data_IF_509596275546
#
_entry.id   IF_509596275546
#
_cell.length_a   1.000
_cell.length_b   1.000
_cell.length_c   1.000
_cell.angle_alpha   90.00
_cell.angle_beta   90.00
_cell.angle_gamma   90.00
#
_symmetry.space_group_name_H-M   'P 1'
#
loop_
_entity.id
_entity.type
_entity.pdbx_description
1 polymer ?
#
# COMPACT_ATOMS: atom_id res chain seq x y z
N UNK A 1 -28.89 -26.49 -0.06
CA UNK A 1 -27.96 -26.55 0.78
C UNK A 1 -28.20 -27.73 2.05
N UNK A 2 -27.49 -28.55 2.05
CA UNK A 2 -27.67 -29.70 3.29
C UNK A 2 -27.03 -29.45 4.51
N UNK A 3 -27.81 -30.11 5.83
CA UNK A 3 -26.97 -30.09 6.89
C UNK A 3 -25.90 -31.18 7.46
N UNK A 4 -24.43 -30.77 7.32
CA UNK A 4 -24.16 -32.31 7.53
C UNK A 4 -24.17 -32.87 8.67
N UNK A 5 -24.90 -32.33 9.64
CA UNK A 5 -25.63 -33.41 10.30
C UNK A 5 -26.42 -34.48 10.70
N UNK A 6 -27.71 -33.96 9.88
CA UNK A 6 -29.05 -34.65 9.56
C UNK A 6 -29.45 -34.63 8.22
N UNK A 7 -28.80 -34.31 7.36
CA UNK A 7 -29.38 -34.52 5.53
C UNK A 7 -30.40 -33.21 5.35
N UNK A 8 -30.85 -32.80 6.05
CA UNK A 8 -32.33 -31.55 6.10
C UNK A 8 -31.52 -30.60 4.99
N UNK A 9 -32.29 -29.86 4.20
CA UNK A 9 -32.29 -28.64 4.03
C UNK A 9 -31.78 -27.59 5.05
N UNK A 10 -31.02 -26.79 4.70
CA UNK A 10 -30.65 -25.39 5.62
C UNK A 10 -32.33 -24.74 5.20
N UNK A 11 -32.61 -24.00 6.36
CA UNK A 11 -33.25 -22.48 6.28
C UNK A 11 -32.34 -21.62 6.14
N UNK A 12 -32.95 -20.37 5.71
CA UNK A 12 -32.13 -18.93 5.78
C UNK A 12 -32.76 -18.22 6.71
N UNK A 13 -31.73 -18.05 8.20
CA UNK A 13 -32.10 -17.12 8.70
C UNK A 13 -31.39 -15.53 8.30
N UNK A 14 -32.16 -14.55 7.98
CA UNK A 14 -32.11 -12.85 8.11
C UNK A 14 -32.56 -12.46 9.11
N UNK A 15 -31.72 -11.03 9.48
CA UNK A 15 -32.03 -10.64 10.61
C UNK A 15 -30.83 -9.73 10.52
N UNK A 16 -31.13 -8.29 10.62
CA UNK A 16 -30.30 -7.14 10.53
C UNK A 16 -28.88 -7.14 9.76
N UNK A 17 -29.01 -7.51 8.55
CA UNK A 17 -28.24 -7.92 7.73
C UNK A 17 -27.56 -8.86 7.69
N UNK A 18 -27.81 -9.61 8.81
CA UNK A 18 -27.04 -11.08 8.94
C UNK A 18 -27.60 -12.02 7.70
N UNK A 19 -26.87 -12.99 7.26
CA UNK A 19 -27.44 -13.91 6.82
C UNK A 19 -27.06 -14.94 6.64
N UNK A 20 -27.60 -15.97 7.84
CA UNK A 20 -27.38 -17.66 7.83
C UNK A 20 -28.14 -18.29 7.83
N UNK A 21 -26.65 -19.47 7.39
CA UNK A 21 -27.50 -20.92 6.83
C UNK A 21 -27.90 -21.80 8.34
N UNK A 22 -29.32 -22.18 8.49
CA UNK A 22 -29.55 -22.78 9.69
C UNK A 22 -30.69 -23.95 9.56
N UNK A 23 -30.20 -25.04 10.35
CA UNK A 23 -31.05 -26.17 10.02
C UNK A 23 -32.44 -26.00 11.33
N UNK A 24 -33.35 -26.43 10.54
CA UNK A 24 -34.42 -26.09 11.67
C UNK A 24 -34.68 -27.43 12.53
N UNK A 25 -34.32 -29.05 11.89
CA UNK A 25 -34.25 -29.27 12.72
C UNK A 25 -33.40 -30.14 13.67
N UNK A 26 -32.13 -29.68 13.63
CA UNK A 26 -31.12 -30.03 14.42
C UNK A 26 -30.88 -29.02 14.90
N UNK A 27 -31.04 -27.50 14.58
CA UNK A 27 -30.97 -26.61 15.22
C UNK A 27 -29.20 -25.94 14.70
N UNK A 28 -28.74 -26.26 14.10
CA UNK A 28 -27.02 -26.12 13.69
C UNK A 28 -27.20 -25.38 13.00
N UNK A 29 -25.80 -24.27 12.83
CA UNK A 29 -25.34 -23.20 12.05
C UNK A 29 -24.21 -23.47 11.38
N UNK A 30 -24.73 -23.07 9.77
CA UNK A 30 -23.23 -22.74 9.40
C UNK A 30 -22.98 -20.87 9.39
N UNK A 31 -21.81 -20.50 9.48
CA UNK A 31 -21.25 -19.21 9.95
C UNK A 31 -20.33 -19.08 8.96
N UNK A 32 -20.04 -18.12 7.59
CA UNK A 32 -18.87 -17.45 7.26
C UNK A 32 -18.34 -16.70 8.30
N UNK A 33 -16.79 -16.67 8.07
CA UNK A 33 -16.24 -16.20 9.07
C UNK A 33 -16.53 -14.43 9.11
N UNK A 34 -16.61 -14.06 7.94
CA UNK A 34 -17.22 -12.79 8.14
C UNK A 34 -18.34 -12.43 8.63
N UNK A 35 -19.23 -13.16 8.26
CA UNK A 35 -20.82 -12.77 9.24
C UNK A 35 -20.40 -13.51 10.99
N UNK A 36 -19.19 -13.93 11.38
CA UNK A 36 -19.09 -14.24 12.49
C UNK A 36 -18.51 -12.91 13.28
N UNK A 37 -17.86 -12.62 12.33
CA UNK A 37 -16.83 -11.10 12.83
C UNK A 37 -17.75 -9.88 12.62
N UNK A 38 -18.93 -10.16 12.14
CA UNK A 38 -20.37 -9.17 11.93
C UNK A 38 -21.03 -9.13 13.35
N UNK A 39 -21.39 -10.81 13.76
CA UNK A 39 -21.98 -11.06 14.85
C UNK A 39 -21.06 -10.32 16.61
N UNK A 40 -19.86 -10.53 16.28
CA UNK A 40 -19.28 -9.70 17.02
C UNK A 40 -18.95 -8.73 17.15
N UNK A 41 -18.88 -7.95 16.16
CA UNK A 41 -19.03 -6.20 16.40
C UNK A 41 -20.58 -5.90 17.09
N UNK A 42 -21.80 -6.90 16.28
CA UNK A 42 -22.80 -6.25 17.36
C UNK A 42 -23.09 -6.88 18.62
N UNK A 43 -21.88 -7.95 19.40
CA UNK A 43 -21.57 -7.77 20.99
C UNK A 43 -20.66 -6.77 21.52
N UNK A 44 -20.48 -6.03 20.46
CA UNK A 44 -19.04 -4.87 21.10
C UNK A 44 -18.05 -5.19 21.95
N UNK A 45 -17.74 -6.69 21.22
CA UNK A 45 -16.52 -7.36 22.11
C UNK A 45 -15.01 -6.61 22.09
N UNK A 46 -14.22 -6.85 22.67
CA UNK A 46 -13.49 -5.77 22.78
C UNK A 46 -11.93 -6.52 22.40
N UNK A 47 -11.98 -8.06 22.40
CA UNK A 47 -11.14 -8.56 21.76
C UNK A 47 -11.22 -9.46 20.26
N UNK A 48 -10.46 -8.99 19.02
CA UNK A 48 -10.68 -9.06 17.94
C UNK A 48 -10.48 -10.81 18.17
N UNK A 49 -12.17 -11.96 17.02
CA UNK A 49 -12.03 -13.07 16.95
C UNK A 49 -11.66 -13.36 16.27
N UNK A 50 -10.31 -14.56 16.87
CA UNK A 50 -9.19 -15.29 15.68
C UNK A 50 -10.14 -16.32 15.06
N UNK A 51 -10.14 -16.05 13.80
CA UNK A 51 -10.27 -17.15 12.64
C UNK A 51 -10.75 -18.74 12.97
N UNK A 52 -11.66 -19.76 13.50
CA UNK A 52 -11.06 -20.79 13.64
C UNK A 52 -10.85 -21.96 12.56
N UNK A 53 -10.57 -21.63 11.24
CA UNK A 53 -10.11 -22.09 10.54
C UNK A 53 -8.45 -21.80 10.44
N UNK A 54 -8.11 -20.82 10.93
CA UNK A 54 -6.17 -20.98 11.03
C UNK A 54 -5.95 -21.72 12.31
N UNK A 55 -6.60 -22.09 12.96
CA UNK A 55 -6.14 -22.83 14.05
C UNK A 55 -6.04 -24.24 13.78
N UNK A 56 -4.75 -25.19 14.95
CA UNK A 56 -4.04 -26.14 14.42
C UNK A 56 -5.66 -27.74 14.67
N UNK A 57 -5.50 -28.33 13.59
CA UNK A 57 -6.97 -29.32 13.87
C UNK A 57 -6.38 -30.16 14.71
N UNK A 58 -7.48 -30.73 15.42
CA UNK A 58 -7.49 -31.70 16.20
C UNK A 58 -7.08 -33.07 15.88
N UNK A 59 -6.83 -33.86 16.32
CA UNK A 59 -6.12 -35.40 15.73
C UNK A 59 -7.51 -36.50 16.43
N UNK A 60 -8.69 -36.66 16.00
CA UNK A 60 -9.82 -37.29 16.18
C UNK A 60 -9.78 -38.39 15.34
N UNK A 61 -10.52 -39.46 15.82
CA UNK A 61 -10.62 -40.62 15.05
C UNK A 61 -12.21 -40.79 14.29
N UNK A 62 -12.63 -39.62 15.05
CA UNK A 62 -14.44 -39.07 14.09
C UNK A 62 -13.93 -39.04 12.61
N UNK A 63 -15.77 -39.14 12.13
CA UNK A 63 -15.85 -39.24 10.47
C UNK A 63 -15.46 -37.56 10.81
N UNK A 64 -15.18 -36.85 8.90
CA UNK A 64 -15.24 -35.61 9.01
C UNK A 64 -16.79 -35.28 8.75
N UNK A 65 -17.30 -33.78 9.05
CA UNK A 65 -18.35 -33.58 8.30
C UNK A 65 -17.87 -32.84 7.31
N UNK A 66 -18.64 -32.87 5.87
CA UNK A 66 -18.57 -32.24 4.50
C UNK A 66 -19.42 -30.55 4.80
N UNK A 67 -18.37 -30.22 4.28
CA UNK A 67 -19.00 -28.56 4.22
C UNK A 67 -19.99 -28.09 3.38
N UNK A 68 -20.84 -27.34 4.10
CA UNK A 68 -22.33 -27.30 3.11
C UNK A 68 -22.48 -26.36 1.74
N UNK A 69 -21.28 -25.55 1.87
CA UNK A 69 -20.38 -24.49 1.17
C UNK A 69 -19.75 -25.28 -0.16
N UNK A 70 -18.26 -25.48 0.03
CA UNK A 70 -17.68 -26.04 -0.84
C UNK A 70 -17.49 -27.53 -0.87
N UNK A 71 -18.58 -28.56 -0.11
CA UNK A 71 -18.22 -30.01 -0.28
C UNK A 71 -16.80 -30.65 -0.01
N UNK A 72 -15.86 -30.05 0.77
CA UNK A 72 -15.20 -30.52 1.28
C UNK A 72 -15.09 -31.20 2.67
N UNK A 73 -13.87 -31.74 3.16
CA UNK A 73 -13.79 -32.15 4.67
C UNK A 73 -13.41 -31.14 5.67
N UNK A 74 -14.55 -30.92 6.62
CA UNK A 74 -14.52 -30.14 7.60
C UNK A 74 -12.99 -30.42 8.41
N UNK A 75 -12.92 -29.55 9.47
CA UNK A 75 -12.04 -30.35 10.33
C UNK A 75 -11.95 -29.68 11.75
N UNK A 76 -11.79 -30.90 12.48
CA UNK A 76 -12.07 -30.04 14.11
C UNK A 76 -11.35 -29.40 14.86
N UNK A 77 -11.41 -28.23 15.61
CA UNK A 77 -10.58 -27.32 15.93
C UNK A 77 -11.25 -27.00 17.28
N UNK A 78 -10.52 -27.16 18.06
CA UNK A 78 -10.38 -27.00 19.76
C UNK A 78 -10.30 -24.93 20.24
N UNK A 79 -11.18 -25.00 20.30
CA UNK A 79 -11.50 -23.59 20.77
C UNK A 79 -11.81 -22.91 22.25
N UNK A 80 -10.46 -23.11 23.21
CA UNK A 80 -11.00 -22.30 24.42
C UNK A 80 -12.15 -23.11 25.53
N UNK A 81 -12.06 -25.05 25.03
CA UNK A 81 -13.18 -25.62 25.63
C UNK A 81 -14.27 -25.85 24.93
N UNK A 82 -14.08 -25.32 23.59
CA UNK A 82 -15.34 -26.07 22.65
C UNK A 82 -14.86 -26.12 21.74
N UNK A 83 -15.10 -28.03 20.68
CA UNK A 83 -14.86 -28.32 19.40
C UNK A 83 -16.11 -27.87 18.58
N UNK A 84 -15.48 -27.42 17.84
CA UNK A 84 -16.15 -26.76 16.13
C UNK A 84 -15.69 -27.08 15.12
N UNK A 85 -16.63 -27.21 14.20
CA UNK A 85 -16.23 -28.32 13.34
C UNK A 85 -15.51 -26.68 11.93
N UNK A 86 -14.79 -27.03 11.45
CA UNK A 86 -14.04 -25.66 10.65
C UNK A 86 -13.86 -25.91 8.91
N UNK A 87 -13.95 -25.48 8.13
CA UNK A 87 -13.62 -25.78 6.46
C UNK A 87 -12.70 -24.73 6.40
N UNK A 88 -10.97 -25.20 5.87
CA UNK A 88 -10.31 -24.12 5.47
C UNK A 88 -10.27 -23.83 4.32
N UNK A 89 -11.02 -24.36 3.66
CA UNK A 89 -11.09 -23.32 1.76
C UNK A 89 -11.74 -22.62 1.97
N UNK A 90 -12.66 -22.48 2.68
CA UNK A 90 -14.09 -21.34 2.78
C UNK A 90 -14.39 -20.26 3.80
N UNK A 91 -13.09 -20.71 4.99
CA UNK A 91 -13.45 -20.26 6.45
C UNK A 91 -14.94 -19.88 7.19
N UNK A 92 -15.62 -21.14 6.91
CA UNK A 92 -16.77 -21.54 7.17
C UNK A 92 -16.68 -22.01 8.73
N UNK A 93 -17.84 -22.03 9.79
CA UNK A 93 -17.72 -22.29 10.50
C UNK A 93 -19.20 -23.23 10.78
N UNK A 94 -19.40 -24.36 11.31
CA UNK A 94 -20.26 -25.21 11.60
C UNK A 94 -20.43 -25.39 13.18
N UNK A 95 -21.58 -24.79 13.42
CA UNK A 95 -22.06 -24.96 15.06
C UNK A 95 -23.11 -25.37 15.26
N UNK A 96 -22.80 -26.44 16.00
CA UNK A 96 -24.07 -27.58 16.88
C UNK A 96 -24.85 -26.99 17.66
N UNK A 97 -26.06 -26.77 18.08
CA UNK A 97 -27.11 -26.46 18.99
C UNK A 97 -26.35 -26.07 20.27
N UNK A 98 -26.45 -24.94 20.43
CA UNK A 98 -25.71 -23.96 22.00
C UNK A 98 -24.63 -23.65 21.57
N UNK A 99 -23.53 -24.35 20.53
CA UNK A 99 -21.81 -23.88 20.46
C UNK A 99 -21.98 -22.57 20.18
N UNK A 100 -23.04 -21.91 19.57
CA UNK A 100 -22.58 -20.58 19.21
C UNK A 100 -22.58 -19.37 20.62
N UNK A 101 -23.55 -19.97 21.17
CA UNK A 101 -23.64 -19.23 22.63
C UNK A 101 -22.52 -19.72 23.42
N UNK A 102 -21.67 -20.85 23.63
CA UNK A 102 -21.09 -21.21 24.20
C UNK A 102 -19.27 -19.90 23.71
N UNK A 103 -19.30 -20.33 22.37
CA UNK A 103 -18.22 -19.73 21.68
C UNK A 103 -18.42 -18.35 22.34
N UNK A 104 -19.62 -17.20 21.96
CA UNK A 104 -19.71 -16.10 22.06
C UNK A 104 -19.48 -15.68 23.65
N UNK A 105 -19.82 -16.68 24.72
CA UNK A 105 -19.91 -16.45 26.03
C UNK A 105 -18.04 -16.07 27.03
N UNK A 106 -17.77 -16.93 26.19
CA UNK A 106 -15.48 -16.90 26.36
C UNK A 106 -15.30 -15.02 25.88
N UNK A 107 -16.07 -14.60 25.29
CA UNK A 107 -15.96 -13.04 25.15
C UNK A 107 -16.62 -11.79 26.11
N UNK A 108 -17.46 -12.68 26.31
CA UNK A 108 -18.73 -11.78 27.39
C UNK A 108 -18.36 -11.28 28.63
N UNK A 109 -18.64 -10.35 29.11
CA UNK A 109 -18.50 -10.19 30.45
C UNK A 109 -19.72 -10.72 31.45
N UNK A 110 -20.67 -10.92 30.99
CA UNK A 110 -22.05 -11.16 31.22
C UNK A 110 -22.43 -12.29 30.58
N UNK A 111 -21.78 -13.54 30.27
CA UNK A 111 -22.17 -14.98 29.76
C UNK A 111 -23.89 -14.92 29.88
N UNK A 112 -24.51 -14.78 28.79
CA UNK A 112 -25.78 -15.46 28.54
C UNK A 112 -25.54 -17.11 28.85
N UNK A 113 -26.74 -17.88 29.38
CA UNK A 113 -26.55 -19.31 29.71
C UNK A 113 -26.16 -19.87 28.08
N UNK A 114 -26.49 -21.12 28.31
CA UNK A 114 -26.05 -22.00 26.87
C UNK A 114 -27.62 -22.10 26.55
N UNK A 115 -27.81 -21.05 25.18
CA UNK A 115 -29.03 -21.16 24.62
C UNK A 115 -28.85 -21.81 23.36
N UNK A 116 -30.36 -21.61 22.56
CA UNK A 116 -30.59 -22.33 20.94
C UNK A 116 -29.58 -21.00 20.37
N UNK A 117 -28.59 -21.35 19.09
CA UNK A 117 -28.35 -21.01 17.97
C UNK A 117 -29.13 -19.14 18.03
N UNK A 118 -30.52 -19.72 17.41
CA UNK A 118 -31.44 -18.48 16.69
C UNK A 118 -32.12 -18.08 18.47
N UNK A 119 -32.22 -18.62 19.43
CA UNK A 119 -32.46 -17.71 20.67
C UNK A 119 -31.37 -16.62 20.84
N UNK A 120 -30.55 -17.33 20.48
CA UNK A 120 -28.81 -16.35 21.11
C UNK A 120 -29.08 -15.31 20.02
N UNK A 121 -29.13 -15.44 18.42
CA UNK A 121 -29.13 -14.50 17.85
C UNK A 121 -30.18 -13.33 17.79
N UNK A 122 -31.34 -14.04 18.26
CA UNK A 122 -32.55 -13.14 18.86
C UNK A 122 -32.59 -12.30 19.46
N UNK A 123 -31.67 -12.69 20.46
CA UNK A 123 -31.48 -12.15 22.13
C UNK A 123 -30.28 -11.19 21.95
N UNK A 124 -29.66 -10.80 21.47
CA UNK A 124 -28.11 -10.46 21.23
C UNK A 124 -28.33 -9.33 20.21
N UNK A 125 -29.08 -9.89 19.12
CA UNK A 125 -28.73 -8.75 17.77
C UNK A 125 -30.13 -8.34 17.80
N UNK A 126 -30.54 -7.55 18.67
CA UNK A 126 -31.84 -7.00 19.03
C UNK A 126 -31.44 -5.56 18.08
N UNK A 127 -32.35 -5.46 17.05
CA UNK A 127 -32.95 -4.01 16.29
C UNK A 127 -31.77 -2.60 17.20
N UNK A 128 -30.58 -2.36 16.66
CA UNK A 128 -30.01 -0.70 16.46
C UNK A 128 -30.81 -0.82 15.14
N UNK A 129 -31.41 0.00 14.93
CA UNK A 129 -31.70 0.58 13.14
C UNK A 129 -30.54 0.52 12.75
N UNK A 130 -30.64 -0.34 11.61
CA UNK A 130 -29.44 -0.01 10.90
C UNK A 130 -28.93 1.06 10.44
N UNK A 131 -30.01 2.41 10.29
CA UNK A 131 -29.88 3.88 9.54
C UNK A 131 -28.55 4.12 10.82
N UNK A 132 -28.63 3.73 12.41
CA UNK A 132 -27.76 4.27 13.55
C UNK A 132 -26.51 3.26 13.63
N UNK A 133 -26.39 2.50 13.20
CA UNK A 133 -25.45 1.36 12.85
C UNK A 133 -24.57 2.00 12.49
N UNK A 134 -25.23 2.29 10.85
CA UNK A 134 -24.58 3.20 9.51
C UNK A 134 -23.96 4.13 9.75
N UNK A 135 -24.80 5.42 10.22
CA UNK A 135 -24.47 6.48 10.93
C UNK A 135 -23.37 6.54 12.06
N UNK A 136 -23.41 5.59 12.76
CA UNK A 136 -22.13 5.61 13.96
C UNK A 136 -21.39 4.73 13.35
N UNK A 137 -21.21 3.75 12.09
CA UNK A 137 -19.72 3.74 11.54
C UNK A 137 -19.51 4.65 10.82
N UNK A 138 -20.64 5.59 9.83
CA UNK A 138 -19.60 6.44 9.00
C UNK A 138 -19.54 7.73 10.13
N UNK A 139 -19.97 7.82 11.33
CA UNK A 139 -19.40 9.04 12.63
C UNK A 139 -18.30 8.60 12.94
N UNK A 140 -17.94 7.12 13.63
CA UNK A 140 -16.77 6.76 13.90
C UNK A 140 -15.51 6.86 12.89
N UNK A 141 -15.83 6.76 11.41
CA UNK A 141 -14.74 6.95 10.24
C UNK A 141 -14.29 7.66 9.96
N UNK A 142 -15.53 8.71 10.08
CA UNK A 142 -15.47 10.54 9.75
C UNK A 142 -14.65 11.04 11.20
N UNK A 143 -15.06 10.38 12.17
CA UNK A 143 -14.55 10.92 13.44
C UNK A 143 -12.70 10.44 13.79
N UNK A 144 -12.98 9.66 13.36
CA UNK A 144 -11.04 8.64 13.09
C UNK A 144 -10.77 9.23 11.70
N UNK A 145 -11.29 9.38 10.91
CA UNK A 145 -10.95 10.45 9.87
C UNK A 145 -10.25 11.79 10.17
N UNK A 146 -11.33 12.56 10.82
CA UNK A 146 -11.07 13.59 11.61
C UNK A 146 -10.13 13.74 12.70
N UNK A 147 -9.98 13.51 13.45
CA UNK A 147 -9.09 12.53 14.35
C UNK A 147 -7.80 12.14 13.60
N UNK A 148 -7.47 11.56 12.90
CA UNK A 148 -6.40 11.38 11.98
C UNK A 148 -5.90 12.99 11.07
N UNK A 149 -7.24 13.06 10.72
CA UNK A 149 -6.42 14.87 10.24
C UNK A 149 -5.79 16.16 11.23
N UNK A 150 -7.08 16.08 12.28
CA UNK A 150 -6.50 16.83 13.43
C UNK A 150 -5.20 16.38 13.87
N UNK A 151 -5.02 15.39 14.34
CA UNK A 151 -3.63 15.00 14.56
C UNK A 151 -2.46 15.14 13.54
N UNK A 152 -2.98 15.34 12.02
CA UNK A 152 -1.73 15.70 11.02
C UNK A 152 -1.80 17.50 11.53
N UNK A 153 -2.85 17.65 11.17
CA UNK A 153 -2.87 19.43 11.51
C UNK A 153 -2.14 19.59 12.41
N UNK A 154 -2.36 18.98 13.59
CA UNK A 154 -1.59 19.49 14.92
C UNK A 154 -0.08 19.31 14.75
N UNK A 155 0.40 17.81 14.42
CA UNK A 155 1.63 17.80 14.19
C UNK A 155 2.11 18.88 12.81
N UNK A 156 1.25 19.24 11.89
CA UNK A 156 1.94 20.19 10.51
C UNK A 156 2.23 21.65 11.39
N UNK A 157 0.94 22.00 12.51
CA UNK A 157 1.01 23.17 13.22
C UNK A 157 2.16 23.43 14.53
N UNK A 158 3.19 22.05 14.63
CA UNK A 158 4.21 22.24 16.15
C UNK A 158 5.05 23.04 15.71
N UNK A 159 5.23 23.27 14.43
CA UNK A 159 6.79 24.12 14.61
C UNK A 159 7.27 24.13 12.95
N UNK A 160 6.83 25.65 12.62
CA UNK A 160 7.12 25.98 11.24
C UNK A 160 8.46 26.43 11.90
N UNK A 161 9.39 26.06 10.84
CA UNK A 161 11.13 25.94 10.76
C UNK A 161 10.95 27.55 10.55
N UNK A 162 11.81 28.12 11.72
CA UNK A 162 12.40 29.35 12.11
C UNK A 162 13.87 29.70 11.93
N UNK A 163 14.08 31.03 11.06
CA UNK A 163 15.33 30.63 10.97
C UNK A 163 16.15 32.07 12.49
N UNK A 164 17.53 31.29 12.58
CA UNK A 164 17.74 31.29 14.25
C UNK A 164 18.55 32.89 13.85
N UNK A 165 18.91 33.87 15.14
CA UNK A 165 19.43 35.06 14.86
C UNK A 165 20.80 34.74 14.83
N UNK A 166 21.32 34.50 13.28
CA UNK A 166 23.54 34.68 13.47
C UNK A 166 23.47 36.17 13.22
N UNK A 167 25.01 36.02 13.27
CA UNK A 167 25.94 37.34 13.47
C UNK A 167 26.87 36.44 12.24
N UNK A 168 27.48 37.53 11.51
CA UNK A 168 28.78 37.27 10.68
C UNK A 168 30.22 36.67 11.63
N UNK A 169 30.84 35.85 11.90
CA UNK A 169 31.62 35.67 13.61
C UNK A 169 32.67 35.87 12.76
N UNK A 170 33.04 36.46 11.87
CA UNK A 170 33.95 37.52 11.53
C UNK A 170 33.99 38.75 12.08
N UNK A 171 32.70 39.74 12.15
CA UNK A 171 31.84 40.87 12.75
C UNK A 171 32.77 40.56 14.23
N UNK A 172 32.05 39.25 15.15
CA UNK A 172 31.60 39.19 16.23
C UNK A 172 33.54 39.49 16.94
N UNK A 173 34.24 38.65 16.06
CA UNK A 173 35.69 38.86 16.29
C UNK A 173 36.22 39.45 16.30
N UNK A 174 35.77 40.98 15.91
CA UNK A 174 36.30 42.09 15.54
C UNK A 174 36.09 43.06 16.77
N UNK A 175 34.51 43.15 16.83
CA UNK A 175 34.38 43.38 18.37
C UNK A 175 34.89 42.93 19.50
N UNK A 176 35.40 41.70 19.89
CA UNK A 176 36.10 40.80 20.33
C UNK A 176 37.07 41.88 20.94
N UNK A 177 37.75 41.44 19.46
CA UNK A 177 39.60 42.40 19.44
C UNK A 177 39.62 43.70 20.43
N UNK A 178 38.65 44.22 19.62
CA UNK A 178 37.74 46.05 20.71
C UNK A 178 37.94 45.27 21.86
N UNK A 179 37.24 45.09 22.47
CA UNK A 179 36.52 44.22 24.15
C UNK A 179 38.02 44.30 24.43
N UNK A 180 39.22 43.09 24.15
CA UNK A 180 40.22 42.98 24.79
C UNK A 180 41.63 44.38 24.68
N UNK A 181 41.57 45.36 23.72
CA UNK A 181 41.75 47.04 23.90
C UNK A 181 41.14 47.62 25.33
N UNK A 182 40.11 47.67 25.40
CA UNK A 182 39.19 47.66 27.01
C UNK A 182 39.62 47.02 28.64
N UNK A 183 40.13 45.58 28.20
CA UNK A 183 40.38 45.05 29.29
C UNK A 183 41.73 45.45 29.53
N UNK A 184 43.04 46.27 28.35
CA UNK A 184 44.01 46.96 28.78
C UNK A 184 44.04 48.05 29.40
N UNK A 185 42.89 48.66 29.04
CA UNK A 185 42.55 49.83 29.31
C UNK A 185 42.22 50.18 31.02
N UNK A 186 41.53 49.11 31.27
CA UNK A 186 40.73 49.21 32.40
C UNK A 186 41.76 48.81 33.25
N UNK A 187 43.10 47.64 33.03
CA UNK A 187 43.47 47.11 34.08
C UNK A 187 44.57 48.05 34.00
N UNK A 188 45.22 48.77 33.31
CA UNK A 188 46.19 50.09 33.45
C UNK A 188 45.56 51.39 34.21
N UNK A 189 44.06 51.55 34.60
CA UNK A 189 43.66 52.51 35.28
C UNK A 189 43.47 51.74 36.67
N UNK A 190 43.95 49.92 36.84
CA UNK A 190 43.74 50.07 38.52
C UNK A 190 42.36 48.91 38.74
N UNK A 191 41.36 49.41 37.89
CA UNK A 191 39.92 48.30 38.14
C UNK A 191 39.90 47.03 37.48
N UNK A 192 40.40 45.88 38.27
CA UNK A 192 41.14 44.82 38.32
C UNK A 192 40.07 43.66 38.03
N UNK A 193 38.86 43.85 38.67
CA UNK A 193 37.67 43.33 39.02
C UNK A 193 36.60 43.40 37.30
N UNK A 194 37.28 44.47 37.10
CA UNK A 194 35.89 44.73 35.57
C UNK A 194 36.95 44.29 34.14
N UNK A 195 38.15 44.35 34.53
CA UNK A 195 39.01 43.86 33.57
C UNK A 195 38.59 41.98 33.29
N UNK A 196 38.17 41.48 34.84
CA UNK A 196 38.29 39.91 35.17
C UNK A 196 36.84 39.62 34.28
N UNK A 197 35.64 40.45 34.63
CA UNK A 197 34.60 39.97 33.86
C UNK A 197 34.41 40.49 32.73
N UNK A 198 35.28 41.20 31.76
CA UNK A 198 35.03 41.50 30.17
C UNK A 198 35.90 40.23 30.00
N UNK A 199 36.59 39.66 30.52
CA UNK A 199 37.34 38.25 30.11
C UNK A 199 36.72 37.03 30.49
N UNK A 200 36.14 37.24 31.11
CA UNK A 200 35.03 36.20 31.69
C UNK A 200 33.74 36.42 30.50
N UNK A 201 33.26 37.02 29.94
CA UNK A 201 32.29 37.45 29.09
C UNK A 201 33.14 37.26 27.45
N UNK A 202 34.26 37.49 27.11
CA UNK A 202 34.85 37.32 26.09
C UNK A 202 34.96 35.30 26.25
N UNK A 203 35.37 34.70 27.32
CA UNK A 203 35.49 33.32 27.04
C UNK A 203 34.70 32.80 26.99
N UNK A 204 33.22 33.28 27.08
CA UNK A 204 31.97 32.76 27.47
C UNK A 204 31.37 32.72 26.02
N UNK A 205 31.58 34.26 24.87
CA UNK A 205 30.76 34.29 23.60
C UNK A 205 31.72 33.44 22.97
N UNK A 206 33.12 32.86 23.18
CA UNK A 206 33.82 32.37 22.36
C UNK A 206 33.05 30.88 21.89
N UNK A 207 32.60 30.67 22.85
CA UNK A 207 31.57 29.00 22.71
C UNK A 207 30.27 29.32 21.89
N UNK A 208 30.08 30.26 21.10
CA UNK A 208 28.97 30.42 20.20
C UNK A 208 29.10 30.68 18.67
N UNK A 209 30.67 30.34 18.44
CA UNK A 209 31.15 30.33 16.94
C UNK A 209 30.78 28.76 16.63
N UNK A 210 30.38 29.09 15.30
CA UNK A 210 29.81 27.95 14.56
C UNK A 210 30.41 27.86 13.21
N UNK A 211 30.54 26.86 12.32
CA UNK A 211 31.27 26.52 11.15
C UNK A 211 30.60 26.01 10.41
N UNK A 212 29.63 26.46 9.48
CA UNK A 212 29.08 25.33 8.88
C UNK A 212 29.51 25.29 7.67
N UNK A 213 29.20 23.90 7.05
CA UNK A 213 29.47 24.10 5.38
C UNK A 213 28.58 23.84 4.25
N UNK A 214 28.72 24.00 2.95
CA UNK A 214 27.62 24.49 2.22
C UNK A 214 26.72 23.03 2.32
N UNK A 215 25.58 22.86 2.15
CA UNK A 215 24.52 22.11 2.07
C UNK A 215 24.30 21.61 3.38
N UNK A 216 24.92 21.99 4.66
CA UNK A 216 24.65 21.27 5.65
C UNK A 216 23.74 22.24 6.63
N UNK A 217 23.30 22.07 7.40
CA UNK A 217 21.81 22.64 8.43
C UNK A 217 22.28 22.22 10.07
N UNK A 218 21.73 22.99 10.99
CA UNK A 218 22.26 22.48 12.40
C UNK A 218 20.99 23.39 12.76
N UNK A 219 20.09 22.12 13.62
CA UNK A 219 18.78 22.90 14.47
C UNK A 219 19.34 22.85 15.81
N UNK A 220 18.90 23.99 16.65
CA UNK A 220 19.07 24.63 17.79
C UNK A 220 17.79 24.34 18.45
N UNK A 221 18.43 24.18 19.89
CA UNK A 221 17.04 24.32 20.96
C UNK A 221 17.68 25.51 22.27
N UNK A 222 17.40 26.06 22.71
CA UNK A 222 17.73 27.09 23.71
C UNK A 222 16.53 26.52 25.12
N UNK A 223 17.35 26.39 26.13
CA UNK A 223 16.49 25.20 27.26
C UNK A 223 15.26 24.51 26.82
N UNK A 224 15.81 23.69 25.93
CA UNK A 224 14.94 22.68 25.71
C UNK A 224 14.07 23.10 24.58
N UNK A 225 13.55 24.56 24.80
CA UNK A 225 12.63 24.34 23.49
C UNK A 225 13.18 24.71 22.40
N UNK A 226 12.47 24.54 21.17
CA UNK A 226 13.41 24.91 19.32
C UNK A 226 13.68 26.16 19.10
N UNK A 227 14.94 26.74 19.45
CA UNK A 227 15.32 28.56 19.36
C UNK A 227 14.98 28.18 17.52
N UNK A 228 15.64 27.73 16.76
CA UNK A 228 15.99 27.96 15.23
C UNK A 228 16.39 26.95 14.26
N UNK A 229 16.65 26.76 13.11
CA UNK A 229 17.42 26.31 12.37
C UNK A 229 18.61 26.99 11.97
N UNK A 230 19.61 26.83 11.85
CA UNK A 230 20.55 27.45 11.26
C UNK A 230 21.07 26.82 9.79
N UNK A 231 21.17 27.69 8.77
CA UNK A 231 20.84 27.01 7.44
C UNK A 231 21.50 28.04 6.15
N UNK A 232 22.48 27.74 5.74
CA UNK A 232 23.52 28.80 5.05
C UNK A 232 25.12 28.32 5.39
N UNK A 233 26.35 28.03 4.54
CA UNK A 233 27.51 27.70 4.57
C UNK A 233 28.16 29.29 5.18
N UNK A 234 28.86 29.11 5.79
CA UNK A 234 29.81 30.36 7.24
C UNK A 234 30.23 29.89 7.78
N UNK A 235 30.58 31.26 8.55
CA UNK A 235 31.25 31.38 9.91
C UNK A 235 30.30 31.88 10.63
N UNK A 236 29.14 31.81 11.52
CA UNK A 236 28.38 32.33 12.22
C UNK A 236 28.55 32.18 13.78
N UNK A 237 27.90 33.42 14.54
CA UNK A 237 27.99 33.63 15.62
C UNK A 237 26.76 33.70 15.88
N UNK A 238 26.21 32.32 17.24
CA UNK A 238 24.86 32.14 17.70
C UNK A 238 25.22 32.42 19.06
N UNK A 239 24.08 32.48 19.72
CA UNK A 239 23.72 32.83 21.18
C UNK A 239 24.71 31.32 21.91
N UNK A 240 25.56 31.76 22.62
CA UNK A 240 26.54 30.40 23.40
C UNK A 240 25.22 29.33 24.05
N UNK A 241 24.69 29.92 24.74
CA UNK A 241 23.39 29.15 25.62
C UNK A 241 22.44 28.23 24.54
N UNK A 242 22.64 28.43 23.01
CA UNK A 242 21.63 27.83 21.89
C UNK A 242 22.41 26.04 21.48
N UNK A 243 21.92 25.20 21.95
CA UNK A 243 22.33 23.50 22.09
C UNK A 243 22.11 23.24 20.76
N UNK A 244 22.82 22.47 20.25
CA UNK A 244 22.65 22.05 18.89
C UNK A 244 22.19 20.43 19.34
N UNK A 245 21.05 20.58 18.79
CA UNK A 245 20.30 18.93 19.14
C UNK A 245 21.43 17.56 18.35
N UNK A 246 21.72 17.83 17.88
CA UNK A 246 23.28 16.71 17.00
C UNK A 246 24.43 17.84 17.31
N UNK A 247 25.12 17.03 18.65
CA UNK A 247 26.32 18.34 19.13
C UNK A 247 27.21 18.25 18.15
N UNK A 248 27.40 17.04 17.10
CA UNK A 248 28.65 17.20 16.31
C UNK A 248 28.33 16.99 14.72
N UNK A 249 27.02 16.16 14.32
CA UNK A 249 26.60 16.09 12.91
C UNK A 249 25.57 17.13 12.78
N UNK A 250 25.93 17.77 11.75
CA UNK A 250 24.93 18.71 10.93
C UNK A 250 24.10 17.80 10.17
N UNK A 251 23.19 18.55 9.68
CA UNK A 251 21.89 17.95 8.89
C UNK A 251 22.39 17.94 7.28
N UNK A 252 22.61 16.87 6.72
CA UNK A 252 23.49 17.24 5.38
C UNK A 252 21.51 17.60 4.44
N UNK A 253 21.44 18.49 3.82
CA UNK A 253 20.40 19.23 2.61
C UNK A 253 20.83 18.83 1.53
N UNK A 254 21.87 17.85 1.37
CA UNK A 254 22.05 16.82 -0.18
C UNK A 254 21.08 16.14 -0.80
N UNK A 255 20.97 15.90 -1.84
CA UNK A 255 19.83 15.12 -2.41
C UNK A 255 20.91 13.36 -2.01
N UNK A 256 20.04 12.85 -1.32
CA UNK A 256 20.23 11.09 -1.62
C UNK A 256 19.60 10.33 -2.24
N UNK A 257 20.11 8.87 -2.04
CA UNK A 257 19.35 8.06 -2.91
C UNK A 257 19.42 7.34 -1.69
N UNK A 258 17.90 6.96 -2.13
CA UNK A 258 17.19 5.15 -0.95
C UNK A 258 16.92 4.21 -2.37
N UNK A 259 17.65 3.19 -2.21
CA UNK A 259 17.29 2.02 -2.81
C UNK A 259 16.80 0.87 -1.98
N UNK A 260 15.40 1.07 -2.26
CA UNK A 260 14.90 -0.39 -1.73
C UNK A 260 15.22 -1.53 -2.35
N UNK A 261 15.53 -2.69 -1.46
CA UNK A 261 15.75 -4.20 -2.23
C UNK A 261 14.33 -4.76 -2.75
N UNK A 262 14.77 -5.37 -3.89
CA UNK A 262 13.37 -6.43 -4.17
C UNK A 262 12.72 -6.97 -3.30
N UNK A 263 11.19 -6.63 -3.32
CA UNK A 263 10.14 -6.84 -2.90
C UNK A 263 9.31 -8.01 -3.23
N UNK A 264 8.74 -8.95 -2.76
CA UNK A 264 7.93 -9.73 -3.91
C UNK A 264 6.83 -9.45 -3.26
N UNK A 265 5.44 -8.88 -4.29
CA UNK A 265 4.22 -8.15 -4.50
C UNK A 265 3.40 -8.68 -4.92
N UNK A 266 2.19 -9.09 -4.83
CA UNK A 266 1.19 -9.28 -5.72
C UNK A 266 0.59 -8.19 -6.37
N UNK A 267 0.17 -8.22 -7.92
CA UNK A 267 -0.48 -7.19 -8.73
C UNK A 267 -1.70 -7.30 -8.76
N UNK A 268 -2.53 -6.47 -9.42
CA UNK A 268 -3.99 -6.00 -9.20
C UNK A 268 -4.49 -7.85 -9.71
N UNK A 269 -4.07 -8.53 -10.18
CA UNK A 269 -4.23 -9.58 -10.86
C UNK A 269 -4.29 -10.41 -9.97
N UNK A 270 -3.69 -10.47 -8.75
CA UNK A 270 -2.75 -11.51 -7.96
C UNK A 270 -1.51 -12.08 -8.26
N UNK A 271 -1.16 -12.02 -9.57
CA UNK A 271 0.33 -12.21 -9.43
C UNK A 271 1.53 -12.15 -8.75
N UNK A 272 2.40 -12.74 -8.33
CA UNK A 272 3.78 -12.61 -7.29
C UNK A 272 4.58 -11.73 -8.38
N UNK A 273 4.75 -10.32 -8.50
CA UNK A 273 5.86 -9.85 -8.53
C UNK A 273 6.83 -9.44 -7.73
N UNK A 274 8.54 -9.14 -8.60
CA UNK A 274 9.00 -8.72 -7.66
C UNK A 274 9.32 -7.39 -8.19
N UNK A 275 9.61 -6.36 -7.33
CA UNK A 275 9.91 -5.39 -7.66
C UNK A 275 10.87 -4.36 -6.53
N UNK A 276 11.46 -3.25 -7.19
CA UNK A 276 12.73 -2.72 -6.59
C UNK A 276 11.99 -0.88 -7.25
N UNK A 277 12.43 -0.24 -5.82
CA UNK A 277 12.68 1.15 -6.60
C UNK A 277 13.45 2.06 -5.98
N UNK A 278 13.84 2.80 -6.46
CA UNK A 278 15.09 4.10 -6.21
C UNK A 278 14.52 5.33 -5.78
N UNK A 279 14.33 6.01 -4.88
CA UNK A 279 13.79 6.81 -4.18
C UNK A 279 14.79 8.28 -4.08
N UNK A 280 14.90 9.09 -4.63
CA UNK A 280 15.95 10.50 -4.71
C UNK A 280 14.98 11.34 -3.55
N UNK A 281 16.08 11.60 -2.72
CA UNK A 281 15.02 12.85 -1.61
C UNK A 281 16.47 13.81 -0.94
N UNK A 282 15.40 14.60 -0.16
CA UNK A 282 16.78 15.55 0.55
C UNK A 282 15.53 16.14 1.83
N UNK A 283 16.03 16.44 2.73
CA UNK A 283 15.66 16.91 3.82
C UNK A 283 15.52 18.57 3.74
N UNK A 284 14.15 19.12 3.69
CA UNK A 284 13.50 20.49 3.08
C UNK A 284 13.24 20.98 4.58
N UNK A 285 12.69 20.73 5.42
CA UNK A 285 12.52 21.13 6.86
C UNK A 285 13.40 20.40 7.84
N UNK A 286 14.19 20.78 8.37
CA UNK A 286 15.24 20.51 9.39
C UNK A 286 14.58 20.11 10.68
N UNK A 287 13.67 20.99 11.20
CA UNK A 287 13.04 21.26 12.41
C UNK A 287 12.22 19.89 12.54
N UNK A 288 11.38 19.24 11.49
CA UNK A 288 10.42 18.35 11.22
C UNK A 288 11.26 17.30 11.27
N UNK A 289 12.11 17.20 10.79
CA UNK A 289 13.34 15.72 10.14
C UNK A 289 13.76 15.61 11.79
N UNK A 290 14.55 15.89 12.59
CA UNK A 290 14.75 16.17 14.12
C UNK A 290 13.30 15.93 14.88
N UNK A 291 12.38 16.54 14.99
CA UNK A 291 11.47 16.01 16.04
C UNK A 291 10.49 15.45 15.82
N UNK A 292 9.75 15.46 14.50
CA UNK A 292 8.41 14.41 14.39
C UNK A 292 9.18 12.88 14.14
N UNK A 293 10.50 12.64 13.67
CA UNK A 293 10.57 11.08 13.95
C UNK A 293 12.20 11.15 14.11
N UNK A 294 12.15 9.88 14.81
CA UNK A 294 13.68 9.09 15.51
C UNK A 294 14.69 9.61 14.81
N UNK A 295 13.96 8.55 13.40
CA UNK A 295 15.19 8.50 12.14
C UNK A 295 14.78 8.17 11.13
N UNK A 296 14.92 9.52 9.77
CA UNK A 296 14.21 9.66 9.03
C UNK A 296 14.44 8.58 7.99
N UNK A 297 15.55 7.75 7.88
CA UNK A 297 16.08 7.61 6.75
C UNK A 297 14.75 5.89 6.98
N UNK A 298 15.27 5.44 8.11
CA UNK A 298 14.51 4.43 8.79
C UNK A 298 12.81 4.85 8.38
N UNK A 299 12.53 5.54 8.67
CA UNK A 299 11.31 5.96 8.40
C UNK A 299 10.35 6.29 7.03
N UNK A 300 11.67 6.78 6.15
CA UNK A 300 11.72 7.11 4.42
C UNK A 300 11.26 5.84 4.31
N UNK A 301 12.36 4.78 4.25
CA UNK A 301 12.44 3.48 4.01
C UNK A 301 11.04 2.83 4.19
N UNK A 302 10.65 2.36 5.20
CA UNK A 302 9.09 2.20 5.32
C UNK A 302 7.92 2.47 4.91
N UNK A 303 8.05 4.23 4.61
CA UNK A 303 6.53 4.88 4.04
C UNK A 303 7.21 4.40 2.42
N UNK A 304 8.36 4.59 2.01
CA UNK A 304 8.37 3.79 0.68
C UNK A 304 8.30 2.70 0.03
N UNK A 305 8.23 1.87 1.39
CA UNK A 305 8.04 0.14 1.07
C UNK A 305 6.10 0.04 0.84
N UNK A 306 5.95 0.82 1.86
CA UNK A 306 4.59 1.20 1.99
C UNK A 306 3.90 1.49 0.61
N UNK A 307 4.56 2.80 0.21
CA UNK A 307 3.46 3.33 -0.59
C UNK A 307 3.09 2.56 -1.82
N UNK A 308 5.01 1.81 -1.99
CA UNK A 308 5.76 0.80 -3.22
C UNK A 308 4.13 -0.70 -3.78
N UNK A 309 3.90 -0.36 -2.52
CA UNK A 309 3.25 -2.20 -1.97
C UNK A 309 1.32 -1.93 -2.58
N UNK A 310 1.64 -0.55 -2.28
CA UNK A 310 -0.18 0.08 -2.55
C UNK A 310 0.07 0.38 -3.87
N UNK A 311 0.71 1.14 -4.21
CA UNK A 311 0.81 1.13 -6.12
C UNK A 311 0.90 -0.18 -6.61
N UNK A 312 1.32 -1.04 -6.58
CA UNK A 312 1.38 -2.09 -7.33
C UNK A 312 0.31 -3.21 -7.12
N UNK A 313 -0.20 -2.95 -6.00
CA UNK A 313 -1.73 -3.38 -5.42
C UNK A 313 -2.76 -3.06 -7.06
N UNK A 314 -2.57 -2.12 -6.85
CA UNK A 314 -3.60 -1.12 -8.20
C UNK A 314 -3.43 -0.66 -9.29
N UNK A 315 -2.11 -1.87 -9.89
CA UNK A 315 -2.20 -1.96 -10.89
C UNK A 315 -1.40 -2.89 -11.65
N UNK A 316 -2.24 -3.97 -12.50
CA UNK A 316 -1.73 -5.40 -13.41
C UNK A 316 -0.54 -4.84 -13.55
N UNK A 317 0.32 -5.47 -13.72
CA UNK A 317 1.74 -5.80 -14.41
C UNK A 317 1.97 -5.49 -15.76
N UNK A 318 1.34 -6.34 -16.80
CA UNK A 318 1.25 -6.19 -17.80
C UNK A 318 -0.82 -6.47 -18.47
N UNK A 319 -0.43 -5.43 -19.50
CA UNK A 319 -2.06 -5.29 -20.49
C UNK A 319 -2.38 -6.79 -20.83
N UNK A 320 -3.86 -7.19 -20.33
CA UNK A 320 -4.85 -7.67 -21.72
C UNK A 320 -5.64 -7.16 -22.30
N UNK A 321 -5.38 -7.01 -23.63
CA UNK A 321 -5.22 -6.32 -24.72
C UNK A 321 -7.27 -5.77 -24.58
N UNK A 322 -7.67 -6.12 -23.62
CA UNK A 322 -8.90 -5.63 -23.61
C UNK A 322 -9.16 -4.29 -22.94
N UNK A 323 -8.89 -4.34 -21.75
CA UNK A 323 -8.74 -3.28 -20.49
C UNK A 323 -8.51 -1.97 -20.63
N UNK A 324 -7.78 -1.26 -21.80
CA UNK A 324 -7.72 0.33 -21.73
C UNK A 324 -6.82 0.36 -20.73
N UNK A 325 -6.59 -0.20 -19.73
CA UNK A 325 -6.26 -0.05 -17.93
C UNK A 325 -4.40 0.37 -18.13
N UNK A 326 -3.93 0.89 -17.18
CA UNK A 326 -3.03 1.55 -16.95
C UNK A 326 -1.78 0.02 -16.65
N UNK A 327 -0.63 -0.11 -16.97
CA UNK A 327 0.15 -1.19 -16.38
C UNK A 327 1.24 -0.39 -15.59
N UNK A 328 2.32 -1.09 -15.25
CA UNK A 328 3.31 -0.96 -14.68
C UNK A 328 5.07 -1.62 -15.40
N UNK A 329 4.69 -1.89 -16.42
CA UNK A 329 5.20 -2.08 -17.51
C UNK A 329 4.87 -1.16 -18.62
N UNK A 330 3.84 -0.64 -19.14
CA UNK A 330 3.92 0.05 -20.08
C UNK A 330 3.94 1.52 -19.58
N UNK A 331 3.48 2.29 -18.54
CA UNK A 331 2.93 3.33 -18.31
C UNK A 331 4.29 3.47 -17.27
N UNK A 332 5.30 3.59 -16.65
CA UNK A 332 6.28 3.76 -15.90
C UNK A 332 6.30 4.80 -15.61
N UNK A 333 6.02 5.96 -16.30
CA UNK A 333 6.80 7.57 -15.95
C UNK A 333 5.26 7.76 -15.11
N UNK A 334 3.85 7.12 -15.50
CA UNK A 334 2.90 8.08 -14.82
C UNK A 334 2.79 7.00 -13.14
N UNK A 335 3.11 6.25 -13.48
CA UNK A 335 3.23 5.31 -12.20
C UNK A 335 4.30 6.03 -11.03
N UNK A 336 5.55 6.10 -11.80
CA UNK A 336 6.44 6.56 -10.97
C UNK A 336 6.06 8.04 -10.14
N UNK A 337 5.22 9.06 -11.20
CA UNK A 337 4.72 10.36 -10.77
C UNK A 337 3.78 10.02 -9.17
N UNK A 338 2.78 9.07 -9.98
CA UNK A 338 1.92 8.39 -8.53
C UNK A 338 2.47 8.36 -7.43
N UNK A 339 3.88 7.21 -7.67
CA UNK A 339 4.65 6.91 -6.49
C UNK A 339 5.00 7.75 -6.05
N UNK A 340 5.75 8.97 -6.45
CA UNK A 340 6.22 9.81 -5.93
C UNK A 340 5.27 10.79 -5.33
N UNK A 341 4.26 10.68 -5.52
CA UNK A 341 2.96 11.74 -5.00
C UNK A 341 2.60 11.10 -3.67
N UNK A 342 2.36 9.87 -3.62
CA UNK A 342 2.41 8.56 -2.50
C UNK A 342 3.22 8.91 -1.77
N UNK A 343 4.42 8.62 -1.74
CA UNK A 343 5.73 8.61 -0.69
C UNK A 343 5.41 10.36 -0.38
N UNK A 344 5.43 11.18 -0.61
CA UNK A 344 5.61 12.55 -0.67
C UNK A 344 4.24 13.03 0.22
N UNK A 345 3.58 12.61 -0.02
CA UNK A 345 2.23 12.81 0.91
C UNK A 345 2.45 11.74 2.75
N UNK A 346 3.35 11.22 2.39
CA UNK A 346 3.55 10.38 3.61
C UNK A 346 4.89 10.91 4.51
N UNK A 347 5.48 11.07 3.43
CA UNK A 347 7.12 11.99 4.38
C UNK A 347 6.86 13.38 4.75
N UNK A 348 5.70 13.82 4.31
CA UNK A 348 5.47 15.42 4.48
C UNK A 348 5.75 15.91 5.69
N UNK A 349 5.47 14.97 6.95
CA UNK A 349 5.34 14.93 8.37
C UNK A 349 6.82 14.57 8.55
N UNK A 350 7.39 14.34 8.31
CA UNK A 350 9.11 13.93 8.61
C UNK A 350 9.68 15.47 7.91
N UNK A 351 9.42 16.42 7.02
CA UNK A 351 9.81 17.18 6.45
C UNK A 351 10.69 17.40 5.50
N UNK A 352 10.61 15.82 4.62
CA UNK A 352 11.44 15.38 4.02
C UNK A 352 10.73 15.68 2.50
N UNK A 353 11.49 16.20 1.49
CA UNK A 353 10.60 16.38 -0.05
C UNK A 353 11.36 15.21 -1.61
N UNK A 354 10.57 14.64 -1.73
CA UNK A 354 11.17 13.45 -2.72
C UNK A 354 11.23 14.29 -4.01
N UNK A 355 12.50 14.11 -4.61
CA UNK A 355 13.15 14.63 -5.92
C UNK A 355 12.52 13.95 -6.95
N UNK A 356 12.50 12.56 -6.79
CA UNK A 356 12.07 11.45 -7.98
C UNK A 356 11.81 9.96 -7.62
N UNK A 357 10.89 9.01 -7.59
CA UNK A 357 11.00 7.93 -7.41
C UNK A 357 11.11 6.58 -8.50
N UNK A 358 11.50 6.27 -8.79
CA UNK A 358 11.43 5.41 -10.26
C UNK A 358 11.29 3.86 -9.84
N UNK A 359 10.89 3.10 -10.30
CA UNK A 359 10.91 1.44 -10.44
C UNK A 359 11.75 1.26 -10.76
N UNK A 360 13.05 0.22 -10.26
CA UNK A 360 14.39 0.46 -10.69
C UNK A 360 14.36 -1.75 -11.33
N UNK A 361 13.63 -2.21 -10.20
CA UNK A 361 13.47 -3.66 -10.73
C UNK A 361 11.90 -3.84 -10.82
N UNK A 362 11.41 -4.76 -11.71
CA UNK A 362 9.98 -5.55 -12.09
C UNK A 362 10.11 -6.44 -12.87
N UNK A 363 9.58 -7.60 -12.12
CA UNK A 363 9.57 -8.91 -13.24
C UNK A 363 8.84 -9.86 -12.38
N UNK A 364 7.98 -10.83 -12.76
CA UNK A 364 7.35 -11.87 -12.22
C UNK A 364 8.10 -13.08 -11.56
N UNK A 365 7.78 -13.31 -10.40
CA UNK A 365 8.41 -13.91 -9.21
C UNK A 365 8.78 -15.19 -9.90
N UNK A 366 9.84 -15.64 -9.58
CA UNK A 366 10.80 -16.70 -10.58
C UNK A 366 9.92 -17.92 -10.44
N UNK A 367 8.93 -18.04 -9.29
CA UNK A 367 7.58 -19.59 -9.44
C UNK A 367 6.52 -19.08 -10.62
N UNK A 368 6.52 -18.50 -11.29
CA UNK A 368 5.60 -18.01 -11.93
C UNK A 368 6.25 -17.56 -13.24
N UNK A 369 7.25 -17.12 -13.68
CA UNK A 369 7.77 -16.49 -14.93
C UNK A 369 7.80 -17.31 -15.85
N UNK A 370 8.05 -18.79 -15.98
CA UNK A 370 7.78 -19.86 -17.15
C UNK A 370 6.64 -19.77 -17.75
N UNK A 371 5.99 -19.98 -16.79
CA UNK A 371 4.14 -19.74 -17.23
C UNK A 371 3.53 -18.35 -17.68
N UNK A 372 4.06 -17.40 -17.47
CA UNK A 372 3.44 -16.32 -17.64
C UNK A 372 4.47 -15.87 -19.04
N UNK A 373 5.95 -16.33 -19.56
CA UNK A 373 5.99 -16.23 -20.38
C UNK A 373 5.17 -16.82 -21.26
N UNK A 374 4.87 -18.34 -21.01
CA UNK A 374 4.28 -19.08 -22.03
C UNK A 374 3.09 -18.38 -22.48
N UNK A 375 2.30 -18.31 -21.53
CA UNK A 375 0.93 -16.97 -21.47
C UNK A 375 1.27 -15.92 -22.87
N UNK A 376 2.32 -15.21 -22.50
CA UNK A 376 2.56 -13.94 -23.29
C UNK A 376 2.92 -14.74 -24.66
N UNK A 377 3.62 -15.57 -24.84
CA UNK A 377 4.00 -16.51 -26.31
C UNK A 377 2.45 -16.92 -26.51
N UNK A 378 1.78 -17.67 -26.22
CA UNK A 378 0.28 -17.42 -26.89
C UNK A 378 -0.05 -16.65 -26.87
N UNK A 379 -0.46 -15.53 -26.30
CA UNK A 379 -0.88 -14.69 -26.54
C UNK A 379 -0.60 -13.83 -28.15
N UNK A 380 0.78 -13.92 -28.11
CA UNK A 380 1.05 -13.33 -29.28
C UNK A 380 1.18 -13.63 -30.86
N UNK A 381 1.29 -15.28 -30.20
CA UNK A 381 0.69 -16.02 -31.40
C UNK A 381 -0.92 -15.99 -31.80
N UNK A 382 -1.72 -15.73 -31.22
CA UNK A 382 -2.91 -15.17 -31.62
C UNK A 382 -3.44 -14.16 -32.16
N UNK A 383 -2.50 -13.36 -31.77
CA UNK A 383 -2.22 -11.68 -31.85
C UNK A 383 -1.73 -11.65 -33.41
N UNK A 384 -0.58 -12.19 -33.72
CA UNK A 384 -0.19 -12.41 -34.97
C UNK A 384 -1.21 -13.21 -36.20
N UNK A 385 -1.59 -14.07 -35.54
CA UNK A 385 -2.68 -14.85 -36.66
C UNK A 385 -3.98 -13.88 -36.90
N UNK A 386 -4.50 -13.13 -35.51
CA UNK A 386 -5.69 -12.40 -36.15
C UNK A 386 -5.08 -11.27 -36.80
N UNK A 387 -3.63 -10.50 -36.87
CA UNK A 387 -3.68 -9.50 -38.13
C UNK A 387 -2.97 -9.85 -39.22
N UNK A 388 -2.55 -11.30 -39.12
CA UNK A 388 -2.18 -12.11 -40.78
C UNK A 388 -3.99 -12.20 -41.30
N UNK A 389 -4.91 -12.58 -40.85
CA UNK A 389 -6.63 -13.26 -41.38
C UNK A 389 -6.73 -11.33 -41.64
N UNK A 390 -6.66 -10.08 -40.73
CA UNK A 390 -7.42 -8.78 -41.03
C UNK A 390 -6.88 -8.37 -41.72
N UNK A 391 -5.36 -8.46 -42.28
CA UNK A 391 -4.77 -8.12 -43.45
C UNK A 391 -4.95 -8.72 -44.51
N UNK A 392 -5.21 -10.27 -44.84
CA UNK A 392 -5.74 -11.26 -46.00
C UNK A 392 -7.05 -11.05 -46.17
N UNK A 393 -7.93 -10.69 -45.15
CA UNK A 393 -9.35 -10.14 -45.77
C UNK A 393 -9.33 -8.47 -46.28
N UNK A 394 -8.61 -7.98 -46.20
CA UNK A 394 -8.43 -6.20 -46.40
C UNK A 394 -7.95 -6.67 -47.76
N UNK A 395 -6.86 -7.24 -47.96
CA UNK A 395 -6.33 -7.30 -49.17
C UNK A 395 -6.70 -8.20 -50.06
N UNK A 396 -8.10 -9.45 -49.73
CA UNK A 396 -9.07 -9.53 -50.99
C UNK A 396 -9.89 -8.85 -50.85
N UNK A 397 -10.40 -7.93 -50.01
CA UNK A 397 -11.60 -6.78 -50.41
C UNK A 397 -10.66 -6.17 -51.22
N UNK A 398 -9.90 -5.09 -51.46
CA UNK A 398 -9.26 -4.47 -52.15
C UNK A 398 -8.91 -4.84 -53.44
N UNK A 399 -8.70 -6.09 -53.39
CA UNK A 399 -8.36 -6.69 -54.86
C UNK A 399 -9.65 -6.80 -55.49
N UNK A 400 -10.55 -6.94 -54.62
CA UNK A 400 -12.02 -7.36 -55.50
C UNK A 400 -12.80 -5.99 -55.82
N UNK A 401 -12.76 -5.20 -54.94
CA UNK A 401 -12.82 -3.45 -55.31
C UNK A 401 -12.21 -2.68 -56.66
N UNK A 402 -11.03 -2.91 -56.60
CA UNK A 402 -10.05 -2.91 -57.72
C UNK A 402 -10.74 -3.82 -59.18
N UNK A 403 -10.63 -4.67 -59.21
CA UNK A 403 -11.18 -5.76 -60.41
C UNK A 403 -13.00 -5.14 -60.89
N UNK A 404 -13.67 -4.87 -60.27
CA UNK A 404 -14.70 -4.16 -59.75
C UNK A 404 -14.76 -2.46 -60.54
N UNK A 405 -13.71 -2.06 -59.84
CA UNK A 405 -13.46 -0.49 -60.39
C UNK A 405 -12.89 -0.41 -61.52
N UNK A 406 -12.11 -1.16 -62.16
CA UNK A 406 -11.53 -1.16 -63.20
C UNK A 406 -12.31 -2.15 -64.48
N UNK A 407 -13.39 -2.50 -64.14
CA UNK A 407 -14.70 -3.18 -65.28
C UNK A 407 -13.69 -4.36 -65.93
N UNK A 408 -12.60 -5.23 -65.27
CA UNK A 408 -11.44 -5.73 -65.73
C UNK A 408 -12.16 -7.17 -66.30
N UNK A 409 -12.91 -7.94 -65.34
CA UNK A 409 -14.17 -9.00 -65.33
C UNK A 409 -15.04 -8.97 -64.50
N UNK A 410 -16.45 -9.30 -65.30
CA UNK A 410 -17.71 -9.49 -65.05
C UNK A 410 -18.11 -10.75 -63.66
N UNK A 411 -17.44 -10.92 -62.28
CA UNK A 411 -18.15 -12.22 -61.68
C UNK A 411 -18.87 -12.48 -61.02
N UNK A 412 -19.55 -13.72 -61.76
CA UNK A 412 -20.57 -13.89 -60.74
C UNK A 412 -20.35 -14.37 -59.09
N UNK A 413 -21.36 -14.09 -58.35
CA UNK A 413 -20.98 -14.78 -57.05
C UNK A 413 -21.13 -15.98 -56.80
N UNK A 414 -21.01 -16.86 -57.53
CA UNK A 414 -20.01 -18.31 -57.13
C UNK A 414 -18.36 -18.25 -57.49
N UNK A 415 -18.07 -17.07 -58.72
CA UNK A 415 -16.90 -17.32 -58.96
C UNK A 415 -16.04 -15.99 -57.87
N UNK A 416 -16.64 -15.39 -57.32
CA UNK A 416 -16.03 -14.16 -56.16
C UNK A 416 -15.99 -15.18 -54.93
N UNK A 417 -17.06 -16.13 -54.26
CA UNK A 417 -17.01 -17.04 -53.23
C UNK A 417 -15.63 -18.10 -53.63
N UNK A 418 -15.24 -18.72 -54.61
CA UNK A 418 -14.24 -19.43 -54.96
C UNK A 418 -13.11 -18.39 -54.81
N UNK A 419 -12.72 -17.58 -55.51
CA UNK A 419 -11.50 -16.43 -55.46
C UNK A 419 -11.50 -15.94 -54.23
N UNK A 420 -12.59 -15.47 -53.46
CA UNK A 420 -12.39 -15.17 -51.34
C UNK A 420 -11.55 -16.27 -51.47
N UNK A 421 -12.44 -18.15 -51.20
CA UNK A 421 -11.88 -19.12 -50.53
C UNK A 421 -10.60 -19.26 -50.85
N UNK A 422 -10.04 -19.13 -52.19
CA UNK A 422 -8.94 -19.86 -52.85
C UNK A 422 -7.55 -18.68 -52.18
N UNK A 423 -8.13 -17.25 -52.32
CA UNK A 423 -7.25 -16.13 -52.02
C UNK A 423 -6.87 -16.31 -50.05
N UNK A 424 -7.95 -16.48 -49.40
CA UNK A 424 -7.84 -16.61 -47.50
C UNK A 424 -6.86 -18.00 -47.68
N UNK A 425 -7.51 -18.95 -48.07
CA UNK A 425 -6.29 -20.24 -47.93
C UNK A 425 -5.02 -19.77 -48.46
N UNK A 426 -4.53 -18.78 -49.55
CA UNK A 426 -3.11 -18.75 -49.60
C UNK A 426 -2.38 -17.64 -48.83
N UNK A 427 -3.23 -16.64 -48.60
CA UNK A 427 -2.65 -15.86 -47.70
C UNK A 427 -2.21 -15.95 -46.57
N UNK A 428 -3.68 -16.64 -45.58
CA UNK A 428 -3.63 -17.47 -44.17
C UNK A 428 -2.34 -18.62 -43.79
N UNK A 429 -2.22 -18.95 -45.20
CA UNK A 429 -1.49 -20.49 -45.21
C UNK A 429 -0.01 -20.10 -45.03
N UNK A 430 0.25 -20.73 -43.47
CA UNK A 430 1.99 -20.63 -42.95
C UNK A 430 2.90 -21.45 -44.45
N UNK A 431 2.54 -22.59 -45.00
CA UNK A 431 3.51 -23.03 -45.89
C UNK A 431 3.47 -22.33 -47.33
N UNK A 432 4.48 -22.50 -47.92
CA UNK A 432 4.43 -22.42 -49.41
C UNK A 432 3.48 -22.91 -50.34
N UNK A 433 2.39 -22.21 -50.32
CA UNK A 433 1.35 -22.88 -51.15
C UNK A 433 1.68 -23.19 -52.45
N UNK A 434 2.00 -24.74 -52.63
CA UNK A 434 2.21 -24.16 -54.97
C UNK A 434 0.97 -24.61 -55.18
N UNK A 435 -0.14 -23.65 -56.56
CA UNK A 435 -0.99 -23.69 -56.95
C UNK A 435 -0.91 -24.98 -57.78
N UNK A 436 -1.58 -25.84 -57.43
CA UNK A 436 -2.03 -26.91 -58.42
C UNK A 436 -3.17 -26.21 -59.20
N UNK A 437 -2.81 -25.95 -60.65
CA UNK A 437 -3.70 -25.74 -61.61
C UNK A 437 -4.17 -27.08 -62.18
N UNK A 438 -5.40 -27.34 -61.96
CA UNK A 438 -6.16 -28.71 -63.14
C UNK A 438 -6.67 -27.98 -63.85
N UNK A 439 -6.03 -28.09 -65.17
CA UNK A 439 -6.47 -27.73 -66.01
C UNK A 439 -7.13 -28.72 -66.73
N UNK A 440 -8.79 -28.61 -66.52
CA UNK A 440 -10.07 -29.17 -67.34
C UNK A 440 -10.07 -28.82 -68.45
N UNK A 441 -9.02 -29.22 -69.44
CA UNK A 441 -9.06 -28.73 -70.79
C UNK A 441 -10.22 -29.92 -71.18
N UNK A 442 -11.81 -29.66 -71.94
CA UNK A 442 -12.60 -30.06 -72.66
C UNK A 442 -13.03 -29.37 -73.96
#
# INVERSE_FOLDING_TARGET
>A
MNCPKCGEEYGLYKRDGLEVCYCKNCKAMWIPFPVLQRIAGMLDLKTPIINPAEMEPLRVKEEFRVCSSCNKNMQKVFFNGIIVDTCQDCNGTFFDNGELSKFFNLFMKNPAGVVDNIEFLDKFCKEKNVSEVNKAIEEKTIRKSEEAKSYRVEIQSKEQEKKIFSLNGFLVIFFMIMNLLFVWIFFAIGWHFLSVLIIACIAFCCSGFKLLKPQEAMVLTLFGKYAGSLKGAGFHWINPLAQSVTPFVPISLKARTLESGKQKINDELGNPIEVGIIVIWEVQDTAKAMFNVNDYNTFLSAQSDSALRNIVRTYPYDATESSGKQTLRGDSQEISEKLKAEIQKNVSVAGLNIVDAKITHLAYAPEIAVAMLQRQQAAAIIDAKRAIVDGAVGMVEMALNKLKSDNIVNLSDDDKAKMINNLLVILCSNKEAQPVLKNDIR
#
